data_IF_923791868998
#
_entry.id   IF_923791868998
#
_cell.length_a   1.000
_cell.length_b   1.000
_cell.length_c   1.000
_cell.angle_alpha   90.00
_cell.angle_beta   90.00
_cell.angle_gamma   90.00
#
_symmetry.space_group_name_H-M   'P 1'
#
loop_
_entity.id
_entity.type
_entity.pdbx_description
1 polymer ?
#
# COMPACT_ATOMS: atom_id res chain seq x y z
N UNK A 1 -21.40 14.52 -37.04
CA UNK A 1 -21.88 13.40 -37.41
C UNK A 1 -22.24 12.40 -36.33
N UNK A 2 -23.19 12.31 -35.83
CA UNK A 2 -22.95 11.01 -34.66
C UNK A 2 -24.17 9.96 -35.76
N UNK A 3 -23.26 9.03 -35.82
CA UNK A 3 -23.89 7.63 -36.20
C UNK A 3 -24.96 7.00 -35.80
N UNK A 4 -26.27 6.97 -36.34
CA UNK A 4 -27.26 6.31 -35.40
C UNK A 4 -26.63 5.30 -34.55
N UNK A 5 -27.64 4.54 -33.59
CA UNK A 5 -27.23 3.38 -32.60
C UNK A 5 -25.72 4.16 -32.08
N UNK A 6 -24.72 4.79 -32.07
CA UNK A 6 -24.15 5.41 -31.17
C UNK A 6 -24.28 6.46 -30.06
N UNK A 7 -23.78 6.22 -29.05
CA UNK A 7 -24.26 7.36 -27.67
C UNK A 7 -22.54 7.79 -27.50
N UNK A 8 -22.52 8.79 -27.55
CA UNK A 8 -21.00 9.14 -26.82
C UNK A 8 -21.56 10.08 -25.43
N UNK A 9 -20.69 9.16 -24.22
CA UNK A 9 -21.15 9.95 -23.08
C UNK A 9 -19.62 10.15 -22.24
N UNK A 10 -20.03 11.16 -21.76
CA UNK A 10 -19.07 11.67 -20.83
C UNK A 10 -19.46 11.07 -19.19
N UNK A 11 -17.99 10.90 -18.93
CA UNK A 11 -17.72 9.78 -17.14
C UNK A 11 -16.87 10.27 -16.43
N UNK A 12 -17.22 10.09 -15.28
CA UNK A 12 -15.99 10.72 -14.27
C UNK A 12 -15.42 9.45 -14.16
N UNK A 13 -13.90 9.59 -13.81
CA UNK A 13 -13.30 8.24 -13.92
C UNK A 13 -12.40 8.63 -12.21
N UNK A 14 -12.14 7.80 -11.11
CA UNK A 14 -11.39 8.04 -10.18
C UNK A 14 -9.85 7.39 -10.10
N UNK A 15 -9.42 8.50 -10.01
CA UNK A 15 -7.62 8.10 -10.19
C UNK A 15 -7.01 8.50 -9.03
N UNK A 16 -5.97 8.02 -7.77
CA UNK A 16 -4.85 8.39 -6.66
C UNK A 16 -4.31 9.47 -7.42
N UNK A 17 -4.61 10.58 -6.71
CA UNK A 17 -3.48 11.71 -7.22
C UNK A 17 -1.97 11.74 -6.97
N UNK A 18 -2.03 10.83 -5.97
CA UNK A 18 0.12 10.56 -5.93
C UNK A 18 0.30 9.63 -6.89
N UNK A 19 -0.41 8.19 -7.24
CA UNK A 19 0.18 7.18 -7.34
C UNK A 19 -0.51 6.75 -8.69
N UNK A 20 -1.58 7.66 -9.18
CA UNK A 20 -2.40 7.45 -10.50
C UNK A 20 -3.27 5.83 -10.44
N UNK A 21 -3.38 4.87 -9.66
CA UNK A 21 -4.08 4.40 -9.39
C UNK A 21 -5.40 3.92 -9.22
N UNK A 22 -5.96 3.59 -10.67
CA UNK A 22 -7.33 4.05 -11.06
C UNK A 22 -8.11 3.02 -9.78
N UNK A 23 -9.23 3.59 -9.53
CA UNK A 23 -9.89 3.24 -8.64
C UNK A 23 -11.47 2.28 -9.36
N UNK A 24 -10.90 0.47 -9.25
CA UNK A 24 -11.44 -0.18 -9.71
C UNK A 24 -12.32 -1.23 -8.55
N UNK A 25 -13.77 -1.50 -9.07
CA UNK A 25 -14.27 -2.82 -7.76
C UNK A 25 -12.82 -3.91 -8.15
N UNK A 26 -13.22 -4.65 -6.72
CA UNK A 26 -12.73 -5.57 -6.59
C UNK A 26 -12.96 -7.10 -6.73
N UNK A 27 -13.93 -7.01 -7.22
CA UNK A 27 -14.51 -8.17 -7.76
C UNK A 27 -14.00 -7.90 -9.78
N UNK A 28 -14.10 -7.23 -9.99
CA UNK A 28 -13.15 -7.21 -11.63
C UNK A 28 -12.22 -7.14 -11.93
N UNK A 29 -11.39 -7.80 -12.03
CA UNK A 29 -9.93 -7.23 -11.86
C UNK A 29 -9.64 -6.63 -13.68
N UNK A 30 -9.50 -5.40 -13.00
CA UNK A 30 -9.23 -4.27 -14.53
C UNK A 30 -10.04 -3.60 -15.11
N UNK A 31 -11.55 -3.37 -14.39
CA UNK A 31 -12.92 -2.67 -15.24
C UNK A 31 -12.54 -1.33 -14.52
N UNK A 32 -12.39 -0.18 -15.85
CA UNK A 32 -12.41 1.40 -15.07
C UNK A 32 -13.74 1.54 -14.79
N UNK A 33 -13.63 2.23 -13.36
CA UNK A 33 -15.35 2.47 -13.27
C UNK A 33 -15.50 3.84 -13.10
N UNK A 34 -16.80 4.30 -14.69
CA UNK A 34 -17.04 4.94 -14.79
C UNK A 34 -18.77 5.77 -13.92
N UNK A 35 -18.09 6.86 -13.12
CA UNK A 35 -19.79 7.41 -12.90
C UNK A 35 -19.76 8.53 -13.61
N UNK A 36 -21.24 9.10 -12.63
CA UNK A 36 -21.94 10.09 -13.73
C UNK A 36 -21.86 11.34 -13.34
N UNK A 37 -21.27 11.70 -12.08
CA UNK A 37 -20.98 12.63 -11.66
C UNK A 37 -19.42 12.30 -10.53
N UNK A 38 -19.25 13.14 -9.94
CA UNK A 38 -18.21 13.57 -9.52
C UNK A 38 -18.30 13.20 -8.28
N UNK A 39 -19.76 13.75 -7.40
CA UNK A 39 -20.18 13.16 -5.99
C UNK A 39 -20.37 11.86 -5.93
N UNK A 40 -20.99 10.88 -7.10
CA UNK A 40 -21.11 9.78 -7.12
C UNK A 40 -19.67 8.90 -6.67
N UNK A 41 -19.20 9.41 -7.66
CA UNK A 41 -17.60 8.90 -7.42
C UNK A 41 -17.16 9.44 -6.07
N UNK A 42 -17.15 10.10 -5.47
CA UNK A 42 -16.75 10.69 -3.99
C UNK A 42 -17.43 9.76 -3.25
N UNK A 43 -18.68 9.70 -3.22
CA UNK A 43 -19.27 8.69 -2.37
C UNK A 43 -18.74 7.43 -2.56
N UNK A 44 -18.37 6.65 -3.86
CA UNK A 44 -17.63 5.39 -3.84
C UNK A 44 -16.50 5.17 -3.00
N UNK A 45 -15.58 6.06 -3.98
CA UNK A 45 -14.44 6.41 -3.15
C UNK A 45 -14.54 6.24 -1.79
N UNK A 46 -15.67 7.21 -0.71
CA UNK A 46 -15.17 6.92 0.61
C UNK A 46 -16.06 5.67 1.35
N UNK A 47 -16.71 5.06 0.40
CA UNK A 47 -17.20 4.01 1.24
C UNK A 47 -16.15 2.65 0.41
N UNK A 48 -15.38 2.79 -0.48
CA UNK A 48 -14.77 1.51 -0.12
C UNK A 48 -13.59 2.39 0.64
N UNK A 49 -13.07 3.18 1.39
CA UNK A 49 -11.68 3.24 2.14
C UNK A 49 -11.00 4.07 1.40
N UNK A 50 -11.27 4.56 0.29
CA UNK A 50 -10.50 5.59 -0.09
C UNK A 50 -10.36 7.26 0.01
N UNK A 51 -9.20 7.89 0.64
CA UNK A 51 -9.98 9.10 1.38
C UNK A 51 -10.17 10.14 0.19
N UNK A 52 -10.65 10.93 0.37
CA UNK A 52 -11.57 11.80 0.14
C UNK A 52 -11.32 13.27 0.45
N UNK A 53 -10.63 14.58 0.00
CA UNK A 53 -10.08 15.27 0.73
C UNK A 53 -10.72 16.69 -0.55
N UNK A 54 -9.95 17.68 0.17
CA UNK A 54 -10.10 19.19 -0.56
C UNK A 54 -9.00 18.63 -1.70
N UNK A 55 -8.28 18.68 -1.22
CA UNK A 55 -7.13 18.68 -2.42
C UNK A 55 -6.68 17.57 -3.39
N UNK A 56 -7.73 16.64 -2.68
CA UNK A 56 -8.17 15.27 -4.40
C UNK A 56 -8.31 14.19 -3.63
N UNK A 57 -8.08 12.64 -4.07
CA UNK A 57 -8.66 11.32 -3.92
C UNK A 57 -7.21 10.83 -3.62
N UNK A 58 -7.22 10.18 -2.56
CA UNK A 58 -5.87 8.97 -2.71
C UNK A 58 -6.18 7.66 -1.86
N UNK A 59 -5.28 6.62 -2.41
CA UNK A 59 -5.65 4.56 -1.69
C UNK A 59 -5.03 4.82 -1.01
N UNK A 60 -5.80 3.80 -0.31
CA UNK A 60 -5.36 3.45 1.17
C UNK A 60 -3.53 3.78 1.14
N UNK A 61 -3.33 3.34 0.35
CA UNK A 61 -1.35 2.85 0.64
C UNK A 61 -0.80 4.59 0.47
N UNK A 62 -1.48 5.54 -0.34
CA UNK A 62 -0.76 6.50 -0.56
C UNK A 62 -0.84 7.24 0.95
N UNK A 63 -2.23 7.29 1.35
CA UNK A 63 -2.75 8.23 2.59
C UNK A 63 -1.88 7.36 3.59
N UNK A 64 -1.73 6.44 4.11
CA UNK A 64 -1.05 5.78 5.10
C UNK A 64 0.54 6.07 4.93
N UNK A 65 1.19 5.97 3.67
CA UNK A 65 2.48 6.16 3.41
C UNK A 65 2.79 7.98 3.84
N UNK A 66 1.43 8.30 3.31
CA UNK A 66 1.72 10.07 3.78
C UNK A 66 1.11 10.78 5.59
N UNK A 67 0.44 9.41 5.71
CA UNK A 67 0.59 9.21 7.25
C UNK A 67 1.59 9.09 7.88
N UNK A 68 2.72 8.68 7.77
CA UNK A 68 4.07 7.72 7.75
C UNK A 68 4.60 9.23 7.91
N UNK A 69 5.11 9.69 6.48
CA UNK A 69 5.49 10.43 6.05
C UNK A 69 5.73 11.90 7.04
N UNK A 70 4.12 12.17 7.47
CA UNK A 70 4.31 13.66 8.47
C UNK A 70 4.23 13.17 10.21
N UNK A 71 3.98 11.80 10.14
CA UNK A 71 3.93 11.78 11.96
C UNK A 71 5.22 10.56 12.12
N UNK A 72 5.93 10.10 11.07
CA UNK A 72 7.01 9.31 11.32
C UNK A 72 6.93 8.11 11.86
N UNK A 73 7.00 6.93 11.61
CA UNK A 73 6.86 5.24 11.38
C UNK A 73 5.78 4.73 12.81
N UNK A 74 5.29 4.19 12.71
CA UNK A 74 4.96 3.39 13.83
C UNK A 74 5.53 1.90 14.30
N UNK A 75 6.86 2.06 14.56
CA UNK A 75 7.38 0.50 14.56
C UNK A 75 6.58 -0.15 15.53
N UNK A 76 6.16 -1.69 15.64
CA UNK A 76 6.44 -2.38 17.05
C UNK A 76 7.63 -2.85 17.99
N UNK A 77 7.67 -2.78 19.37
CA UNK A 77 8.88 -3.13 19.67
C UNK A 77 9.59 -4.35 19.57
N UNK A 78 9.12 -5.61 19.27
CA UNK A 78 9.79 -6.40 18.80
C UNK A 78 10.24 -6.31 17.33
N UNK A 79 11.30 -6.59 17.27
CA UNK A 79 11.96 -7.22 15.73
C UNK A 79 11.93 -8.61 15.95
N UNK A 80 11.30 -9.04 14.55
CA UNK A 80 10.60 -10.60 13.95
C UNK A 80 12.13 -10.93 13.28
N UNK A 81 12.50 -12.32 13.70
CA UNK A 81 14.10 -12.79 12.97
C UNK A 81 13.30 -12.77 11.64
N UNK A 82 14.56 -13.04 10.53
CA UNK A 82 14.18 -13.25 9.30
C UNK A 82 13.63 -14.58 8.83
N UNK A 83 12.22 -14.40 7.72
CA UNK A 83 11.33 -15.62 7.92
C UNK A 83 12.65 -16.91 6.97
N UNK A 84 13.39 -16.77 6.61
CA UNK A 84 14.43 -16.85 6.08
C UNK A 84 15.17 -18.17 6.69
N UNK A 85 14.73 -18.64 8.08
CA UNK A 85 15.62 -19.62 8.61
C UNK A 85 16.87 -19.52 9.42
N UNK A 86 17.03 -18.49 9.16
CA UNK A 86 18.88 -18.14 9.59
C UNK A 86 19.22 -17.72 10.69
N UNK A 87 17.90 -17.63 11.78
CA UNK A 87 18.16 -17.68 12.95
C UNK A 87 18.12 -19.39 13.69
N UNK A 88 18.04 -20.26 12.93
CA UNK A 88 17.62 -21.56 13.66
C UNK A 88 18.80 -22.65 13.22
N UNK A 89 20.30 -22.32 12.47
CA UNK A 89 20.86 -22.91 12.31
C UNK A 89 20.52 -23.63 11.11
N UNK A 90 19.76 -23.23 10.28
CA UNK A 90 19.11 -24.60 9.19
C UNK A 90 19.96 -23.96 7.79
N UNK A 91 20.10 -24.56 6.83
CA UNK A 91 21.11 -24.25 5.97
C UNK A 91 20.42 -22.97 5.15
N UNK A 92 21.58 -21.74 5.04
CA UNK A 92 20.91 -20.48 4.69
C UNK A 92 20.85 -20.92 2.97
N UNK A 93 19.41 -20.11 2.88
CA UNK A 93 18.81 -19.71 1.21
C UNK A 93 20.43 -18.72 1.44
N UNK A 94 20.70 -18.95 -0.22
CA UNK A 94 21.71 -18.55 -0.58
C UNK A 94 21.95 -16.72 -0.67
N UNK A 95 21.09 -15.89 -0.35
CA UNK A 95 20.73 -14.54 -0.27
C UNK A 95 20.98 -13.60 0.71
N UNK A 96 21.36 -14.75 2.02
CA UNK A 96 21.87 -13.55 3.10
C UNK A 96 23.07 -14.39 3.94
N UNK A 97 24.25 -13.76 4.16
CA UNK A 97 25.53 -14.06 4.56
C UNK A 97 25.31 -13.63 6.50
N UNK A 98 24.26 -13.00 7.00
CA UNK A 98 23.84 -12.56 8.37
C UNK A 98 22.30 -12.88 8.82
N UNK A 99 22.63 -13.47 9.87
CA UNK A 99 20.89 -13.00 10.67
C UNK A 99 20.43 -11.74 10.80
N UNK A 100 19.29 -11.18 10.18
CA UNK A 100 18.71 -10.55 9.80
C UNK A 100 17.34 -10.53 10.85
N UNK A 101 17.11 -9.03 11.44
CA UNK A 101 15.50 -9.28 11.86
C UNK A 101 15.43 -7.45 11.21
N UNK A 102 14.03 -8.13 10.81
CA UNK A 102 12.80 -7.32 10.31
C UNK A 102 11.91 -6.46 11.21
N UNK A 103 11.26 -5.49 10.85
CA UNK A 103 9.82 -4.78 11.94
C UNK A 103 8.84 -4.29 10.48
N UNK A 104 8.07 -4.22 10.24
CA UNK A 104 6.76 -3.79 9.60
C UNK A 104 6.48 -2.61 10.37
N UNK A 105 6.13 -1.38 9.48
CA UNK A 105 5.60 -0.13 9.97
C UNK A 105 4.15 -0.39 10.06
N UNK A 106 3.41 -0.10 11.73
CA UNK A 106 1.91 -0.52 11.70
C UNK A 106 0.96 -0.05 10.84
N UNK A 107 1.33 0.97 10.15
CA UNK A 107 0.30 1.69 9.55
C UNK A 107 0.47 1.35 7.97
N UNK A 108 1.82 1.73 7.26
CA UNK A 108 2.24 1.86 5.96
C UNK A 108 3.13 0.45 5.57
N UNK A 109 3.02 -0.10 6.22
CA UNK A 109 4.01 -1.67 6.15
C UNK A 109 5.31 -1.45 5.62
N UNK A 110 5.72 -0.47 5.65
CA UNK A 110 7.31 0.07 5.10
C UNK A 110 8.16 -1.22 5.73
N UNK A 111 8.89 -1.57 5.11
CA UNK A 111 9.62 -2.75 5.92
C UNK A 111 10.95 -1.96 6.79
N UNK A 112 11.22 -2.17 7.64
CA UNK A 112 12.82 -1.66 8.43
C UNK A 112 13.62 -3.34 9.10
N UNK A 113 14.84 -3.44 8.56
CA UNK A 113 15.78 -4.68 8.44
C UNK A 113 17.19 -3.48 9.23
N UNK A 114 17.52 -5.12 10.23
CA UNK A 114 19.00 -4.88 11.03
C UNK A 114 19.72 -5.89 10.78
N UNK A 115 21.14 -6.09 11.10
CA UNK A 115 21.73 -7.02 11.21
C UNK A 115 21.59 -7.78 13.03
N UNK A 116 21.24 -8.58 13.47
CA UNK A 116 20.75 -9.27 14.50
C UNK A 116 22.57 -9.51 14.85
N UNK A 117 22.45 -8.51 16.37
CA UNK A 117 22.87 -8.48 17.00
C UNK A 117 23.39 -10.15 18.16
N UNK A 118 24.28 -10.87 17.68
CA UNK A 118 24.73 -11.93 18.26
C UNK A 118 25.30 -11.63 19.90
N UNK A 119 24.60 -11.37 20.45
CA UNK A 119 25.19 -11.01 22.30
C UNK A 119 26.41 -11.93 22.14
N UNK A 120 27.53 -11.47 21.91
CA UNK A 120 29.04 -12.36 22.43
C UNK A 120 29.00 -12.66 24.08
N UNK A 121 28.52 -13.56 24.05
CA UNK A 121 29.08 -14.40 25.39
C UNK A 121 29.91 -14.06 26.09
N UNK A 122 30.41 -13.17 27.26
CA UNK A 122 31.45 -13.37 27.62
C UNK A 122 32.00 -14.36 28.37
N UNK A 123 33.00 -14.42 28.04
CA UNK A 123 33.69 -15.87 28.64
C UNK A 123 34.41 -15.72 29.91
#
# INVERSE_FOLDING_TARGET
MIRPGFRQETCVVAACGDCGHEFSNSEDLGCELHFRTVQEATTALTDSGWKVTADGVQCDECATAQQCRENGHRWPLCWRACACGCAKGEPMLPDHDTPRESRHCLICQTREERPRQLVKEAR
#
